data_IF_462756105000
#
_entry.id   IF_462756105000
#
_cell.length_a   1.000
_cell.length_b   1.000
_cell.length_c   1.000
_cell.angle_alpha   90.00
_cell.angle_beta   90.00
_cell.angle_gamma   90.00
#
_symmetry.space_group_name_H-M   'P 1'
#
loop_
_entity.id
_entity.type
_entity.pdbx_description
1 polymer ?
#
# COMPACT_ATOMS: atom_id res chain seq x y z
N UNK A 1 -16.26 -2.51 2.30
CA UNK A 1 -16.37 -3.52 1.57
C UNK A 1 -16.36 -4.96 3.13
N UNK A 2 -15.80 -4.98 3.99
CA UNK A 2 -16.04 -5.71 5.17
C UNK A 2 -17.62 -5.63 5.67
N UNK A 3 -18.08 -4.35 5.53
CA UNK A 3 -19.39 -4.48 5.82
C UNK A 3 -20.18 -5.40 4.64
N UNK A 4 -20.49 -5.58 3.61
CA UNK A 4 -20.65 -5.93 2.33
C UNK A 4 -20.49 -8.03 2.82
N UNK A 5 -19.52 -8.02 3.31
CA UNK A 5 -19.13 -9.73 3.69
C UNK A 5 -20.26 -10.04 4.79
N UNK A 6 -20.25 -8.90 5.96
CA UNK A 6 -20.71 -8.78 7.66
C UNK A 6 -22.31 -9.37 7.07
N UNK A 7 -22.87 -8.33 5.73
CA UNK A 7 -24.14 -8.28 5.77
C UNK A 7 -24.54 -9.65 4.87
N UNK A 8 -23.70 -9.89 3.80
CA UNK A 8 -24.05 -10.81 2.94
C UNK A 8 -23.71 -12.59 3.85
N UNK A 9 -22.70 -13.05 4.74
CA UNK A 9 -22.50 -13.95 5.11
C UNK A 9 -21.51 -14.66 4.51
N UNK A 10 -20.72 -13.80 3.01
CA UNK A 10 -19.85 -14.38 2.32
C UNK A 10 -19.06 -15.28 3.37
N UNK A 11 -18.37 -16.38 2.94
CA UNK A 11 -17.74 -17.25 3.75
C UNK A 11 -16.50 -16.79 3.69
N UNK A 12 -15.28 -16.76 4.94
CA UNK A 12 -14.02 -16.37 4.65
C UNK A 12 -13.34 -16.94 3.63
N UNK A 13 -13.64 -18.07 3.21
CA UNK A 13 -12.63 -18.06 1.88
C UNK A 13 -13.07 -18.24 0.43
N UNK A 14 -14.22 -17.33 0.21
CA UNK A 14 -14.42 -16.59 -0.48
C UNK A 14 -14.52 -15.15 -0.95
N UNK A 15 -14.75 -14.67 0.51
CA UNK A 15 -14.32 -13.03 0.58
C UNK A 15 -13.29 -12.55 -0.60
N UNK A 16 -12.06 -12.62 -0.60
CA UNK A 16 -11.26 -12.44 -1.52
C UNK A 16 -11.22 -12.49 -2.94
N UNK A 17 -12.27 -13.80 -3.05
CA UNK A 17 -12.91 -14.13 -4.46
C UNK A 17 -14.22 -13.31 -5.40
N UNK A 18 -14.50 -13.05 -4.15
CA UNK A 18 -15.68 -11.73 -3.71
C UNK A 18 -15.25 -10.50 -4.57
N UNK A 19 -14.21 -9.91 -3.70
CA UNK A 19 -13.87 -8.94 -3.72
C UNK A 19 -12.75 -8.44 -5.04
N UNK A 20 -12.02 -9.34 -5.66
CA UNK A 20 -11.65 -9.44 -6.66
C UNK A 20 -12.76 -9.13 -7.80
N UNK A 21 -13.75 -9.85 -7.97
CA UNK A 21 -14.96 -9.96 -8.86
C UNK A 21 -15.38 -8.01 -8.71
N UNK A 22 -15.65 -7.55 -7.28
CA UNK A 22 -15.67 -6.20 -7.53
C UNK A 22 -14.85 -5.00 -7.73
N UNK A 23 -13.88 -5.39 -8.34
CA UNK A 23 -12.52 -4.44 -8.79
C UNK A 23 -12.79 -4.60 -10.27
N UNK A 24 -12.26 -3.40 -10.78
CA UNK A 24 -12.09 -2.90 -12.24
C UNK A 24 -10.74 -4.40 -12.89
N UNK A 25 -11.06 -4.53 -14.05
CA UNK A 25 -9.86 -5.36 -14.49
C UNK A 25 -8.11 -5.31 -14.43
N UNK A 26 -7.89 -3.96 -14.66
CA UNK A 26 -6.99 -3.23 -14.60
C UNK A 26 -6.25 -3.74 -13.11
N UNK A 27 -6.88 -3.13 -11.92
CA UNK A 27 -6.81 -3.42 -10.52
C UNK A 27 -6.76 -4.38 -10.75
N UNK A 28 -7.29 -6.03 -11.38
CA UNK A 28 -7.14 -7.18 -10.67
C UNK A 28 -5.49 -7.52 -11.37
N UNK A 29 -5.23 -6.87 -12.30
CA UNK A 29 -4.03 -7.72 -13.00
C UNK A 29 -2.72 -7.03 -12.31
N UNK A 30 -3.13 -5.48 -11.49
CA UNK A 30 -2.27 -5.12 -10.71
C UNK A 30 -1.91 -5.75 -8.99
N UNK A 31 -3.59 -6.14 -8.58
CA UNK A 31 -3.70 -6.79 -7.59
C UNK A 31 -3.12 -8.39 -7.86
N UNK A 32 -2.90 -9.16 -8.90
CA UNK A 32 -2.36 -10.58 -9.20
C UNK A 32 -1.91 -10.53 -10.48
N UNK A 33 -0.57 -10.32 -10.86
CA UNK A 33 0.04 -10.33 -11.50
C UNK A 33 0.25 -11.78 -12.35
N UNK A 34 0.21 -11.83 -13.54
CA UNK A 34 0.56 -13.32 -13.87
C UNK A 34 1.23 -14.27 -12.69
N UNK A 35 1.18 -15.39 -12.39
CA UNK A 35 2.23 -16.30 -11.51
C UNK A 35 2.20 -15.81 -10.07
N UNK A 36 1.08 -14.95 -9.56
CA UNK A 36 0.35 -14.75 -8.31
C UNK A 36 -0.38 -15.89 -7.92
N UNK A 37 -0.34 -16.53 -6.48
CA UNK A 37 -1.38 -17.19 -5.90
C UNK A 37 -2.83 -16.95 -6.51
N UNK A 38 -4.12 -17.66 -6.51
CA UNK A 38 -5.12 -17.13 -7.17
C UNK A 38 -5.69 -17.44 -6.28
N UNK A 39 -5.35 -17.63 -5.24
CA UNK A 39 -6.35 -18.48 -3.79
C UNK A 39 -5.80 -17.86 -2.30
N UNK A 40 -5.35 -16.39 -2.39
CA UNK A 40 -5.12 -15.20 -1.12
C UNK A 40 -6.04 -15.16 -0.44
N UNK A 41 -5.94 -15.05 0.74
CA UNK A 41 -6.77 -14.90 1.85
C UNK A 41 -7.13 -13.26 1.86
N UNK A 42 -8.22 -12.97 2.40
CA UNK A 42 -8.90 -11.68 2.21
C UNK A 42 -7.76 -10.64 3.19
N UNK A 43 -7.33 -11.09 4.30
CA UNK A 43 -6.33 -10.04 4.80
C UNK A 43 -4.79 -9.93 3.89
N UNK A 44 -4.32 -10.57 2.72
CA UNK A 44 -3.05 -10.71 2.13
C UNK A 44 -3.37 -9.47 0.61
N UNK A 45 -5.33 -10.00 0.33
CA UNK A 45 -5.48 -9.12 -0.64
C UNK A 45 -5.64 -7.18 -0.16
N UNK A 46 -6.30 -6.87 1.27
CA UNK A 46 -5.96 -6.15 2.05
C UNK A 46 -4.44 -5.41 1.78
N UNK A 47 -3.47 -5.98 2.28
CA UNK A 47 -2.00 -6.29 2.65
C UNK A 47 -1.76 -5.30 0.64
N UNK A 48 -1.46 -6.30 -0.19
CA UNK A 48 -1.47 -6.18 -1.73
C UNK A 48 -2.52 -4.65 -2.02
N UNK A 49 -3.16 -4.42 -1.69
CA UNK A 49 -4.20 -3.09 -1.83
C UNK A 49 -3.21 -2.17 -1.76
N UNK A 50 -3.00 -2.23 -0.27
CA UNK A 50 -1.96 -0.45 0.47
C UNK A 50 -0.43 -1.02 -0.04
N UNK A 51 -0.18 -1.98 0.05
CA UNK A 51 0.94 -2.11 -0.78
C UNK A 51 1.62 -0.55 -2.09
N UNK A 52 0.28 -1.42 -2.89
CA UNK A 52 0.00 -0.36 -4.54
C UNK A 52 -0.54 0.80 -4.52
N UNK A 53 -1.66 1.26 -3.56
CA UNK A 53 -2.09 2.56 -2.97
C UNK A 53 -1.74 3.09 -2.16
N UNK A 54 -1.36 2.41 -0.93
CA UNK A 54 -1.18 2.85 0.33
C UNK A 54 0.01 3.93 0.57
N UNK A 55 0.50 3.84 -1.04
CA UNK A 55 2.03 4.35 -1.04
C UNK A 55 2.28 6.12 -1.33
N UNK A 56 0.88 6.31 -0.94
CA UNK A 56 0.66 7.99 -0.97
C UNK A 56 1.64 9.13 0.19
N UNK A 57 2.30 8.39 0.94
CA UNK A 57 3.10 9.14 1.83
C UNK A 57 4.20 8.61 2.50
N UNK A 58 5.21 8.19 1.41
CA UNK A 58 6.81 8.40 1.32
C UNK A 58 7.27 8.95 0.39
N UNK A 59 6.96 10.01 0.75
CA UNK A 59 8.60 11.22 0.61
C UNK A 59 9.35 10.50 0.49
N UNK A 60 10.45 10.14 -0.24
CA UNK A 60 11.87 10.04 0.20
C UNK A 60 12.62 11.17 1.03
N UNK A 61 12.49 10.97 2.26
CA UNK A 61 13.01 11.45 3.35
C UNK A 61 14.32 11.31 2.79
N UNK A 62 15.66 12.77 2.64
CA UNK A 62 16.32 12.09 1.84
C UNK A 62 17.47 12.92 3.34
N UNK A 63 18.21 11.32 3.50
CA UNK A 63 19.05 11.44 4.63
C UNK A 63 19.83 12.63 5.21
N UNK A 64 20.31 13.39 3.82
CA UNK A 64 20.53 14.42 3.62
C UNK A 64 19.84 15.98 4.50
N UNK A 65 18.64 15.66 4.48
CA UNK A 65 18.38 16.69 5.16
C UNK A 65 18.43 16.71 6.73
N UNK A 66 18.51 15.39 7.25
CA UNK A 66 18.63 15.70 8.89
C UNK A 66 19.98 15.78 9.35
N UNK A 67 21.04 16.16 8.60
CA UNK A 67 22.28 16.28 9.28
C UNK A 67 22.85 18.16 8.57
N UNK A 68 22.26 19.23 9.36
CA UNK A 68 22.82 20.44 9.03
C UNK A 68 22.48 21.71 9.71
N UNK A 69 22.34 21.28 10.89
CA UNK A 69 21.88 22.66 11.51
C UNK A 69 22.83 22.86 12.53
N UNK A 70 23.72 23.18 11.77
CA UNK A 70 25.02 23.77 12.53
C UNK A 70 26.02 25.08 12.35
N UNK A 71 25.30 26.29 12.81
CA UNK A 71 25.54 27.79 12.88
C UNK A 71 26.83 28.80 12.17
N UNK A 72 26.29 29.57 11.55
CA UNK A 72 26.55 30.92 11.24
C UNK A 72 27.40 31.54 11.89
N UNK A 73 29.01 31.24 11.58
CA UNK A 73 29.64 32.58 13.27
C UNK A 73 30.80 33.20 11.59
N UNK A 74 30.74 34.58 12.03
CA UNK A 74 31.02 35.37 11.23
C UNK A 74 33.34 35.27 11.62
N UNK A 75 33.29 36.17 10.83
CA UNK A 75 34.68 37.03 11.04
C UNK A 75 35.83 35.94 10.72
N UNK A 76 37.41 36.80 10.19
CA UNK A 76 37.89 38.13 9.57
C UNK A 76 39.16 37.93 8.95
N UNK A 77 39.24 39.51 8.17
CA UNK A 77 40.80 39.49 7.83
C UNK A 77 41.78 38.70 8.50
N UNK A 78 42.60 37.98 7.73
CA UNK A 78 44.04 39.37 7.00
C UNK A 78 44.79 38.66 5.63
#
# INVERSE_FOLDING_TARGET
>A
MEDFFVVTGVPSSQQAASARLSVNIAVRRELFPPGSPRDISWGELKRSFLDIYGHATKEPVDPRIRAGSGRVGASGRK
#
